data_IF_399330292767
#
_entry.id   IF_399330292767
#
_cell.length_a   1.000
_cell.length_b   1.000
_cell.length_c   1.000
_cell.angle_alpha   90.00
_cell.angle_beta   90.00
_cell.angle_gamma   90.00
#
_symmetry.space_group_name_H-M   'P 1'
#
loop_
_entity.id
_entity.type
_entity.pdbx_description
1 polymer ?
#
# COMPACT_ATOMS: atom_id res chain seq x y z
N UNK A 1 10.90 2.46 21.67
CA UNK A 1 10.60 1.49 20.56
C UNK A 1 10.42 2.68 19.45
N UNK A 2 11.24 3.23 18.92
CA UNK A 2 9.75 3.85 17.53
C UNK A 2 9.61 3.12 16.43
N UNK A 3 8.60 3.45 16.18
CA UNK A 3 7.15 2.52 15.35
C UNK A 3 7.81 2.95 14.18
N UNK A 4 7.58 1.57 13.62
CA UNK A 4 8.21 2.16 12.17
C UNK A 4 7.47 3.37 10.95
N UNK A 5 6.04 3.41 11.78
CA UNK A 5 5.08 4.42 11.34
C UNK A 5 5.37 6.06 11.56
N UNK A 6 6.28 6.36 12.95
CA UNK A 6 6.67 7.23 12.86
C UNK A 6 7.66 8.09 12.43
N UNK A 7 9.01 7.00 11.39
CA UNK A 7 9.59 7.40 10.49
C UNK A 7 8.86 7.61 9.37
N UNK A 8 7.65 7.43 8.88
CA UNK A 8 6.79 7.68 7.54
C UNK A 8 6.30 8.79 7.84
N UNK A 9 5.54 9.52 9.23
CA UNK A 9 5.04 10.74 9.39
C UNK A 9 5.74 11.63 9.84
N UNK A 10 7.13 11.42 10.07
CA UNK A 10 8.22 12.50 10.49
C UNK A 10 9.05 12.83 8.96
N UNK A 11 9.03 11.96 7.92
CA UNK A 11 9.35 12.25 6.60
C UNK A 11 7.82 13.10 6.30
N UNK A 12 6.83 13.16 6.62
CA UNK A 12 5.65 13.51 5.77
C UNK A 12 5.30 13.09 4.29
N UNK A 13 5.46 11.90 4.62
CA UNK A 13 5.43 10.90 3.33
C UNK A 13 3.55 10.79 3.37
N UNK A 14 3.60 11.69 2.23
CA UNK A 14 2.14 11.78 1.29
C UNK A 14 1.65 9.89 0.68
N UNK A 15 0.53 9.89 0.90
CA UNK A 15 -0.11 8.60 -0.18
C UNK A 15 0.66 8.61 -1.41
N UNK A 16 0.87 9.25 -2.61
CA UNK A 16 1.38 9.45 -3.38
C UNK A 16 3.08 9.18 -3.27
N UNK A 17 3.38 9.62 -2.18
CA UNK A 17 5.17 9.83 -2.21
C UNK A 17 5.55 8.46 -1.77
N UNK A 18 4.66 7.91 -1.35
CA UNK A 18 4.74 6.77 -0.61
C UNK A 18 4.49 5.58 -2.09
N UNK A 19 4.00 5.37 -2.99
CA UNK A 19 3.71 4.87 -3.86
C UNK A 19 4.83 5.07 -5.24
N UNK A 20 5.32 6.16 -5.28
CA UNK A 20 6.47 6.77 -5.92
C UNK A 20 7.78 6.15 -5.11
N UNK A 21 7.88 5.48 -4.11
CA UNK A 21 9.10 5.55 -2.61
C UNK A 21 9.60 4.23 -3.50
N UNK A 22 11.28 4.20 -3.22
CA UNK A 22 12.12 3.04 -3.38
C UNK A 22 12.39 2.50 -1.98
N UNK A 23 13.15 1.01 -1.73
CA UNK A 23 13.53 0.77 -0.79
C UNK A 23 14.64 1.61 -0.47
N UNK A 24 15.90 1.78 -1.30
CA UNK A 24 16.92 2.93 -0.91
C UNK A 24 16.25 4.30 -0.37
N UNK A 25 15.17 4.78 -0.30
CA UNK A 25 14.86 6.11 0.06
C UNK A 25 14.11 5.64 1.36
N UNK A 26 13.31 4.42 1.67
CA UNK A 26 12.98 3.95 2.90
C UNK A 26 14.20 3.70 3.55
N UNK A 27 15.31 3.46 3.90
CA UNK A 27 16.45 3.19 3.45
C UNK A 27 17.54 4.00 4.69
N UNK A 28 17.06 5.41 3.49
CA UNK A 28 17.92 6.63 3.79
C UNK A 28 16.65 7.22 5.31
N UNK A 29 15.12 6.79 5.14
CA UNK A 29 14.47 7.96 6.23
C UNK A 29 14.72 6.87 7.52
N UNK A 30 15.62 5.27 7.84
CA UNK A 30 15.97 5.46 8.51
C UNK A 30 15.12 3.59 8.96
N UNK A 31 14.68 3.28 7.59
CA UNK A 31 13.83 1.92 8.22
C UNK A 31 15.03 0.73 7.60
N UNK A 32 14.95 -0.11 8.54
CA UNK A 32 15.87 -1.42 8.52
C UNK A 32 15.77 -2.24 7.39
N UNK A 33 16.82 -2.99 6.63
CA UNK A 33 16.75 -3.25 5.77
C UNK A 33 15.34 -4.36 4.98
N UNK A 34 14.73 -5.43 6.44
CA UNK A 34 13.32 -5.93 6.50
C UNK A 34 12.12 -5.36 5.94
N UNK A 35 12.10 -3.96 6.76
CA UNK A 35 11.27 -2.69 6.83
C UNK A 35 10.97 -3.24 5.21
N UNK A 36 11.67 -2.08 4.76
CA UNK A 36 12.58 -0.96 3.48
C UNK A 36 11.84 -2.04 2.45
N UNK A 37 12.59 -3.64 2.48
CA UNK A 37 12.41 -4.53 1.72
C UNK A 37 10.73 -5.15 1.44
N UNK A 38 10.45 -5.01 2.82
CA UNK A 38 8.55 -5.53 2.56
C UNK A 38 7.92 -4.18 2.15
N UNK A 39 7.92 -3.02 2.28
CA UNK A 39 7.64 -2.01 1.63
C UNK A 39 7.59 -1.85 0.32
N UNK A 40 9.01 -1.93 -0.32
CA UNK A 40 9.08 -1.54 -1.46
C UNK A 40 8.34 -3.01 -2.07
N UNK A 41 8.42 -4.15 -1.93
CA UNK A 41 7.63 -5.03 -2.30
C UNK A 41 6.31 -5.09 -2.69
N UNK A 42 5.72 -4.82 -1.55
CA UNK A 42 4.21 -4.22 -1.09
C UNK A 42 3.65 -3.11 -2.11
N UNK A 43 4.26 -2.22 -2.57
CA UNK A 43 4.34 -0.70 -3.64
C UNK A 43 4.72 -1.58 -5.40
N UNK A 44 5.45 -2.36 -5.17
CA UNK A 44 5.35 -3.55 -6.62
C UNK A 44 4.25 -3.88 -6.79
N UNK A 45 3.91 -4.63 -5.79
CA UNK A 45 2.59 -5.42 -5.96
C UNK A 45 1.37 -4.80 -5.86
N UNK A 46 1.31 -3.71 -5.51
CA UNK A 46 0.18 -2.79 -5.60
C UNK A 46 0.11 -2.53 -7.35
N UNK A 47 1.46 -1.99 -7.65
CA UNK A 47 1.41 -1.30 -9.10
C UNK A 47 1.08 -2.38 -10.17
N UNK A 48 1.41 -3.76 -9.77
CA UNK A 48 0.70 -5.01 -10.61
C UNK A 48 -0.71 -4.92 -10.58
N UNK A 49 -0.95 -4.42 -9.56
CA UNK A 49 -2.58 -4.92 -9.22
C UNK A 49 -3.45 -3.77 -10.16
N UNK A 50 -2.96 -2.78 -10.47
CA UNK A 50 -3.68 -1.70 -11.18
C UNK A 50 -2.92 -2.11 -12.89
N UNK A 51 -2.84 -3.25 -13.49
CA UNK A 51 -3.39 -3.73 -14.88
C UNK A 51 -4.75 -4.05 -14.41
N UNK A 52 -5.46 -3.68 -15.62
CA UNK A 52 -6.99 -3.95 -15.71
C UNK A 52 -6.97 -5.28 -15.40
N UNK A 53 -7.31 -5.86 -14.24
CA UNK A 53 -8.18 -6.85 -13.94
C UNK A 53 -9.13 -7.36 -14.91
N UNK A 54 -8.92 -8.20 -15.66
CA UNK A 54 -10.18 -8.84 -16.73
C UNK A 54 -11.66 -8.69 -15.78
N UNK A 55 -12.38 -7.89 -15.78
CA UNK A 55 -13.63 -7.48 -15.50
C UNK A 55 -14.04 -9.09 -14.66
N UNK A 56 -14.09 -9.47 -13.58
CA UNK A 56 -14.46 -10.60 -13.13
C UNK A 56 -16.21 -10.47 -13.00
N UNK A 57 -16.62 -9.48 -13.51
CA UNK A 57 -17.75 -9.34 -12.92
C UNK A 57 -18.52 -9.49 -10.87
N UNK A 58 -17.04 -8.94 -10.54
CA UNK A 58 -17.16 -8.66 -8.95
C UNK A 58 -17.38 -6.98 -8.80
N UNK A 59 -18.00 -6.57 -7.99
CA UNK A 59 -18.13 -5.24 -7.61
C UNK A 59 -18.28 -5.37 -5.98
N UNK A 60 -16.87 -4.46 -5.48
CA UNK A 60 -16.32 -4.03 -3.82
C UNK A 60 -17.43 -2.58 -4.05
N UNK A 61 -17.70 -2.69 -2.90
CA UNK A 61 -18.52 -1.33 -2.07
C UNK A 61 -18.21 -1.82 -1.00
N UNK A 62 -17.26 -0.79 -0.36
CA UNK A 62 -16.55 0.00 0.68
C UNK A 62 -17.75 1.08 1.52
N UNK A 63 -18.06 0.28 2.81
CA UNK A 63 -19.22 1.11 3.51
C UNK A 63 -18.20 1.37 4.89
N UNK A 64 -17.87 2.81 4.44
CA UNK A 64 -17.32 3.42 5.85
C UNK A 64 -16.14 2.66 6.66
N UNK A 65 -15.47 3.44 7.20
CA UNK A 65 -14.60 3.08 7.85
C UNK A 65 -14.31 1.79 8.22
N UNK A 66 -15.21 1.10 8.12
CA UNK A 66 -15.68 -0.64 8.79
C UNK A 66 -14.81 -1.52 8.18
N UNK A 67 -15.22 -2.53 8.67
CA UNK A 67 -14.19 -3.96 8.23
C UNK A 67 -15.31 -4.64 7.16
N UNK A 68 -16.43 -3.51 7.03
CA UNK A 68 -17.39 -4.54 6.32
C UNK A 68 -17.41 -5.03 4.57
N UNK A 69 -17.37 -6.27 4.22
CA UNK A 69 -17.00 -6.35 2.83
C UNK A 69 -18.24 -7.26 2.54
N UNK A 70 -18.85 -6.37 1.32
CA UNK A 70 -19.99 -6.88 0.53
C UNK A 70 -19.38 -7.14 -0.97
N UNK A 71 -19.62 -8.87 -1.45
CA UNK A 71 -18.92 -9.01 -2.90
C UNK A 71 -20.47 -9.31 -2.88
N UNK A 72 -20.60 -8.82 -4.63
CA UNK A 72 -21.72 -9.19 -5.93
C UNK A 72 -21.28 -9.36 -6.94
N UNK A 73 -21.66 -10.35 -7.25
CA UNK A 73 -21.42 -11.05 -9.20
C UNK A 73 -22.62 -10.50 -10.04
N UNK A 74 -22.40 -9.93 -10.66
CA UNK A 74 -23.45 -9.66 -11.93
C UNK A 74 -23.12 -10.29 -12.99
N UNK A 75 -24.44 -11.48 -12.92
CA UNK A 75 -24.55 -12.17 -13.73
C UNK A 75 -25.42 -11.88 -15.02
#
# INVERSE_FOLDING_TARGET
>A
MESHFEILHKEEITGLDFLETTKEKFQSYGLKRGSATRLAKFIADLKKSNTPKSNTGTVYVFVDNSNLFIEGKYT
#
